data_IF_371840453285
#
_entry.id   IF_371840453285
#
_cell.length_a   1.000
_cell.length_b   1.000
_cell.length_c   1.000
_cell.angle_alpha   90.00
_cell.angle_beta   90.00
_cell.angle_gamma   90.00
#
_symmetry.space_group_name_H-M   'P 1'
#
loop_
_entity.id
_entity.type
_entity.pdbx_description
1 polymer ?
#
# COMPACT_ATOMS: atom_id res chain seq x y z
N UNK A 1 12.94 -0.31 -3.95
CA UNK A 1 12.73 -1.65 -4.47
C UNK A 1 11.22 -1.87 -5.42
N UNK A 2 10.93 -3.30 -6.45
CA UNK A 2 10.24 -3.71 -6.47
C UNK A 2 8.78 -3.86 -6.46
N UNK A 3 7.71 -3.49 -6.80
CA UNK A 3 6.22 -3.18 -5.96
C UNK A 3 5.41 -3.96 -5.11
N UNK A 4 6.34 -5.10 -6.78
CA UNK A 4 5.46 -6.14 -7.06
C UNK A 4 6.23 -7.42 -5.64
N UNK A 5 6.39 -7.32 -5.09
CA UNK A 5 7.74 -7.89 -3.62
C UNK A 5 6.97 -7.46 -2.33
N UNK A 6 6.27 -6.32 -2.03
CA UNK A 6 5.93 -5.81 -0.45
C UNK A 6 4.19 -6.35 -0.18
N UNK A 7 4.88 -6.85 0.88
CA UNK A 7 2.96 -6.38 1.36
C UNK A 7 2.58 -5.91 2.66
N UNK A 8 2.21 -4.87 2.38
CA UNK A 8 2.06 -3.38 2.66
C UNK A 8 1.65 -3.68 4.23
N UNK A 9 1.21 -4.32 5.12
CA UNK A 9 1.19 -4.43 6.22
C UNK A 9 0.38 -6.15 6.83
N UNK A 10 0.75 -6.48 7.87
CA UNK A 10 -0.39 -7.88 8.72
C UNK A 10 -0.23 -6.89 10.04
N UNK A 11 -1.70 -7.20 10.61
CA UNK A 11 -2.27 -6.71 11.89
C UNK A 11 -1.24 -7.53 12.95
N UNK A 12 -0.49 -8.76 12.79
CA UNK A 12 -0.13 -9.57 13.82
C UNK A 12 -1.54 -9.27 15.46
N UNK A 13 -2.65 -9.39 15.32
CA UNK A 13 -3.34 -9.02 16.34
C UNK A 13 -3.83 -10.57 17.09
N UNK A 14 -3.36 -10.42 18.59
CA UNK A 14 -4.23 -11.80 19.10
C UNK A 14 -5.77 -11.64 19.29
N UNK A 15 -5.94 -10.71 19.03
CA UNK A 15 -7.61 -9.95 19.51
C UNK A 15 -8.06 -9.65 17.81
N UNK A 16 -9.60 -9.92 17.82
CA UNK A 16 -9.85 -9.20 16.21
C UNK A 16 -10.31 -7.73 16.51
N UNK A 17 -10.47 -7.28 17.58
CA UNK A 17 -10.83 -6.15 18.14
C UNK A 17 -9.83 -5.32 17.68
N UNK A 18 -8.73 -5.66 17.59
CA UNK A 18 -7.24 -4.74 17.29
C UNK A 18 -7.28 -4.58 15.87
N UNK A 19 -7.77 -5.82 14.61
CA UNK A 19 -6.69 -5.38 13.76
C UNK A 19 -7.60 -4.39 12.34
N UNK A 20 -8.53 -3.78 12.90
CA UNK A 20 -9.43 -2.89 12.64
C UNK A 20 -8.82 -1.27 13.02
N UNK A 21 -8.63 -1.02 13.81
CA UNK A 21 -7.94 0.50 14.65
C UNK A 21 -6.01 0.55 14.23
N UNK A 22 -5.45 -0.90 13.79
CA UNK A 22 -3.93 -1.04 13.02
C UNK A 22 -4.08 -1.03 11.83
N UNK A 23 -5.17 -1.30 10.91
CA UNK A 23 -5.45 -1.39 9.74
C UNK A 23 -5.96 0.31 9.11
N UNK A 24 -6.38 0.88 10.29
CA UNK A 24 -6.37 2.30 10.33
C UNK A 24 -5.38 3.54 9.94
N UNK A 25 -4.43 3.01 11.13
CA UNK A 25 -3.39 3.54 11.41
C UNK A 25 -2.40 3.27 10.05
N UNK A 26 -2.52 1.58 9.66
CA UNK A 26 -1.36 1.84 8.52
C UNK A 26 -1.90 2.61 7.12
N UNK A 27 -3.00 2.46 7.10
CA UNK A 27 -4.14 3.29 6.07
C UNK A 27 -3.16 4.68 6.10
N UNK A 28 -3.51 5.33 7.09
CA UNK A 28 -3.14 6.40 7.05
C UNK A 28 -1.85 6.84 6.63
N UNK A 29 -1.12 6.51 7.25
CA UNK A 29 0.54 6.57 7.28
C UNK A 29 0.54 5.83 5.71
N UNK A 30 0.16 4.89 5.00
CA UNK A 30 -0.06 4.76 3.79
C UNK A 30 -0.13 5.96 2.72
N UNK A 31 -1.01 6.74 3.36
CA UNK A 31 -1.67 8.29 2.66
C UNK A 31 -0.77 9.21 2.67
N UNK A 32 -0.05 9.20 3.82
CA UNK A 32 0.69 10.67 3.65
C UNK A 32 1.90 10.06 2.56
N UNK A 33 2.74 8.94 2.71
CA UNK A 33 3.48 8.34 2.06
C UNK A 33 3.75 8.61 0.55
N UNK A 34 2.40 8.44 0.28
CA UNK A 34 1.89 8.26 -0.92
C UNK A 34 1.67 9.75 -1.53
N UNK A 35 0.98 10.10 -0.78
CA UNK A 35 0.84 12.39 -1.23
C UNK A 35 2.62 12.79 -1.32
N UNK A 36 2.95 12.49 0.06
CA UNK A 36 4.35 12.91 -0.25
C UNK A 36 5.53 12.41 -2.08
N UNK A 37 4.83 11.24 -1.86
CA UNK A 37 5.67 10.75 -3.66
C UNK A 37 4.58 11.05 -4.23
N UNK A 38 3.92 11.56 -5.00
CA UNK A 38 3.01 12.51 -5.73
C UNK A 38 3.56 13.78 -5.60
N UNK A 39 3.87 14.58 -4.99
CA UNK A 39 4.57 15.92 -4.58
C UNK A 39 5.63 15.94 -5.05
N UNK A 40 6.79 15.11 -4.81
CA UNK A 40 7.89 14.67 -5.32
C UNK A 40 8.37 14.37 -6.18
N UNK A 41 7.58 13.27 -7.19
CA UNK A 41 7.49 13.48 -8.84
C UNK A 41 7.69 14.58 -9.60
N UNK A 42 6.54 15.71 -9.01
CA UNK A 42 6.33 17.03 -9.54
C UNK A 42 7.90 18.18 -9.84
N UNK A 43 8.72 17.61 -8.77
CA UNK A 43 9.60 18.60 -8.81
C UNK A 43 11.06 17.91 -9.04
N UNK A 44 10.89 16.55 -8.96
CA UNK A 44 12.30 15.33 -8.92
C UNK A 44 12.57 15.38 -10.67
N UNK A 45 13.85 15.86 -10.59
CA UNK A 45 13.95 15.59 -12.23
C UNK A 45 14.32 14.24 -13.46
N UNK A 46 14.55 13.33 -12.40
CA UNK A 46 14.60 11.84 -12.41
C UNK A 46 13.62 10.85 -11.60
N UNK A 47 12.46 11.85 -12.05
CA UNK A 47 11.18 10.77 -11.04
C UNK A 47 10.03 10.84 -12.56
N UNK A 48 9.36 9.94 -12.77
CA UNK A 48 8.60 10.20 -13.58
C UNK A 48 7.31 10.50 -12.25
N UNK A 49 6.05 10.82 -13.58
CA UNK A 49 5.20 12.04 -12.85
C UNK A 49 4.32 10.64 -12.23
N UNK A 50 3.94 10.81 -10.56
CA UNK A 50 3.24 10.01 -10.07
C UNK A 50 1.33 10.50 -9.74
N UNK A 51 0.96 10.01 -10.33
CA UNK A 51 -0.46 10.11 -10.16
C UNK A 51 -1.57 9.83 -8.85
N UNK A 52 -2.68 10.56 -8.70
CA UNK A 52 -3.45 10.03 -7.91
C UNK A 52 -4.09 8.93 -8.36
N UNK A 53 -4.32 7.76 -9.64
CA UNK A 53 -4.36 6.87 -9.73
C UNK A 53 -3.11 6.11 -9.61
N UNK A 54 -2.28 6.21 -9.83
CA UNK A 54 -1.09 4.96 -9.91
C UNK A 54 -0.87 4.88 -8.23
N UNK A 55 -1.10 6.05 -7.28
CA UNK A 55 -0.94 5.95 -5.78
C UNK A 55 -2.03 5.09 -5.51
N UNK A 56 -3.47 5.10 -5.84
CA UNK A 56 -4.50 4.41 -5.42
C UNK A 56 -4.39 2.52 -6.12
N UNK A 57 -3.82 2.48 -7.23
CA UNK A 57 -3.18 1.37 -7.81
C UNK A 57 -2.02 1.04 -6.59
N UNK A 58 -1.16 1.50 -6.55
CA UNK A 58 -0.20 0.88 -5.63
C UNK A 58 -0.82 0.58 -4.31
N UNK A 59 -1.52 1.45 -3.46
CA UNK A 59 -2.13 1.04 -2.38
C UNK A 59 -3.09 0.27 -2.50
N UNK A 60 -3.92 -0.38 -3.63
CA UNK A 60 -4.54 -1.66 -3.88
C UNK A 60 -3.72 -2.84 -4.11
N UNK A 61 -2.56 -2.80 -4.73
CA UNK A 61 -1.14 -3.81 -4.40
C UNK A 61 -0.58 -4.05 -3.84
N UNK A 62 -0.18 -3.16 -2.67
CA UNK A 62 0.35 -3.30 -1.74
C UNK A 62 -0.79 -4.44 -0.35
N UNK A 63 -1.64 -3.72 -0.43
CA UNK A 63 -3.31 -3.94 0.71
C UNK A 63 -3.51 -5.43 0.09
N UNK A 64 -3.61 -5.81 -0.90
CA UNK A 64 -4.82 -6.97 -1.06
C UNK A 64 -3.91 -7.55 -2.38
N UNK A 65 -3.45 -7.18 -3.34
CA UNK A 65 -3.09 -7.69 -4.59
C UNK A 65 -1.99 -8.72 -4.42
N UNK A 66 -0.89 -8.04 -3.73
CA UNK A 66 0.31 -8.53 -3.70
C UNK A 66 0.39 -9.65 -2.40
N UNK A 67 -0.63 -9.21 -1.46
CA UNK A 67 -0.42 -10.46 -0.44
C UNK A 67 -1.20 -11.76 -1.15
N UNK A 68 -2.78 -11.35 -1.85
CA UNK A 68 -3.70 -12.63 -2.53
C UNK A 68 -2.30 -13.30 -3.03
N UNK A 69 -1.49 -12.84 -4.12
CA UNK A 69 -0.65 -13.48 -5.00
C UNK A 69 0.87 -14.17 -4.85
N UNK A 70 1.18 -13.23 -3.56
CA UNK A 70 2.25 -13.94 -2.95
C UNK A 70 1.88 -15.43 -2.12
N UNK A 71 0.63 -15.44 -1.25
CA UNK A 71 0.55 -15.93 -0.27
C UNK A 71 -0.27 -17.10 -1.08
N UNK A 72 -0.84 -17.28 -2.13
CA UNK A 72 -1.92 -17.79 -3.22
C UNK A 72 -2.85 -18.26 -2.59
N UNK A 73 -3.81 -16.96 -2.46
CA UNK A 73 -5.11 -16.72 -1.42
C UNK A 73 -6.08 -16.79 -2.95
N UNK A 74 -6.88 -18.00 -3.09
CA UNK A 74 -7.64 -18.07 -4.46
C UNK A 74 -9.04 -17.45 -4.15
N UNK A 75 -9.14 -16.73 -5.34
CA UNK A 75 -10.42 -15.93 -5.74
C UNK A 75 -10.70 -14.61 -4.98
N UNK A 76 -9.54 -13.75 -4.69
CA UNK A 76 -9.34 -12.45 -3.65
C UNK A 76 -9.14 -11.70 -4.86
N UNK A 77 -8.57 -11.82 -6.07
CA UNK A 77 -8.31 -11.16 -7.07
C UNK A 77 -8.68 -11.39 -8.49
#
# INVERSE_FOLDING_TARGET
>A
MPSNKIIGYFSDAYYLEFILPKFRMYKFELAVALAERMERSLIHPNMEPFTLDDALALAEDLLIRNPARIIGIPNLV
#
